data_IF_956560966943
#
_entry.id   IF_956560966943
#
_cell.length_a   1.000
_cell.length_b   1.000
_cell.length_c   1.000
_cell.angle_alpha   90.00
_cell.angle_beta   90.00
_cell.angle_gamma   90.00
#
_symmetry.space_group_name_H-M   'P 1'
#
loop_
_entity.id
_entity.type
_entity.pdbx_description
1 polymer ?
#
# COMPACT_ATOMS: atom_id res chain seq x y z
N UNK A 1 -60.65 -7.08 3.36
CA UNK A 1 -60.64 -8.64 4.02
C UNK A 1 -59.20 -8.20 5.35
N UNK A 2 -59.67 -8.14 6.65
CA UNK A 2 -58.44 -8.20 7.11
C UNK A 2 -58.24 -9.23 7.90
N UNK A 3 -56.86 -9.89 7.81
CA UNK A 3 -56.40 -11.00 8.44
C UNK A 3 -56.87 -11.10 10.21
N UNK A 4 -56.81 -11.88 10.80
CA UNK A 4 -56.96 -12.18 12.79
C UNK A 4 -55.91 -12.80 12.83
N UNK A 5 -55.21 -11.75 13.67
CA UNK A 5 -54.25 -12.33 14.43
C UNK A 5 -54.47 -13.33 15.85
N UNK A 6 -53.87 -14.28 15.78
CA UNK A 6 -53.99 -14.70 17.06
C UNK A 6 -53.32 -14.82 18.44
N UNK A 7 -53.92 -14.64 19.46
CA UNK A 7 -53.00 -13.82 20.72
C UNK A 7 -51.69 -15.23 21.23
N UNK A 8 -50.08 -14.05 21.05
CA UNK A 8 -49.31 -14.98 21.04
C UNK A 8 -49.25 -15.62 19.37
N UNK A 9 -49.00 -15.13 18.37
CA UNK A 9 -48.53 -14.91 16.82
C UNK A 9 -47.64 -13.92 16.66
N UNK A 10 -46.79 -14.09 16.79
CA UNK A 10 -45.34 -13.14 15.70
C UNK A 10 -46.16 -12.49 14.49
N UNK A 11 -45.83 -11.28 14.47
CA UNK A 11 -46.61 -10.97 13.27
C UNK A 11 -45.75 -9.69 12.93
N UNK A 12 -44.71 -9.21 13.61
CA UNK A 12 -43.81 -8.68 13.09
C UNK A 12 -42.36 -8.59 13.73
N UNK A 13 -41.26 -8.22 13.46
CA UNK A 13 -40.05 -8.05 14.28
C UNK A 13 -39.45 -7.11 13.50
N UNK A 14 -39.01 -6.33 15.01
CA UNK A 14 -38.25 -4.60 14.84
C UNK A 14 -36.72 -5.34 14.19
N UNK A 15 -36.18 -4.51 13.40
CA UNK A 15 -34.83 -4.75 13.76
C UNK A 15 -34.46 -3.33 13.67
N UNK A 16 -33.14 -3.13 14.26
CA UNK A 16 -32.46 -1.83 14.66
C UNK A 16 -31.45 -1.95 13.62
N UNK A 17 -31.16 -1.32 12.68
CA UNK A 17 -30.42 -1.26 11.84
C UNK A 17 -29.47 0.04 11.37
N UNK A 18 -28.85 0.60 12.43
CA UNK A 18 -28.52 2.23 12.31
C UNK A 18 -26.45 1.60 12.45
N UNK A 19 -26.67 0.42 12.98
CA UNK A 19 -25.10 -0.06 13.34
C UNK A 19 -25.43 -1.66 12.79
N UNK A 20 -24.51 -2.16 11.96
CA UNK A 20 -24.46 -3.59 11.56
C UNK A 20 -22.59 -3.69 11.85
N UNK A 21 -23.01 -5.57 12.23
CA UNK A 21 -22.16 -6.11 12.79
C UNK A 21 -21.19 -7.30 11.48
N UNK A 22 -20.24 -6.96 10.62
CA UNK A 22 -19.43 -8.07 10.09
C UNK A 22 -18.81 -8.69 10.94
N UNK A 23 -18.88 -10.29 10.51
CA UNK A 23 -18.27 -10.94 11.21
C UNK A 23 -17.43 -11.81 9.88
N UNK A 24 -15.75 -11.15 10.10
CA UNK A 24 -14.67 -11.19 8.97
C UNK A 24 -13.78 -12.13 9.58
N UNK A 25 -13.57 -13.25 8.48
CA UNK A 25 -12.49 -14.34 9.28
C UNK A 25 -10.90 -13.65 8.39
N UNK A 26 -10.22 -14.02 9.35
CA UNK A 26 -8.82 -13.14 8.99
C UNK A 26 -7.35 -14.17 9.15
N UNK A 27 -7.17 -14.63 8.22
CA UNK A 27 -6.02 -15.49 8.14
C UNK A 27 -4.87 -15.64 10.06
N UNK A 28 -5.28 -16.73 10.76
CA UNK A 28 -4.25 -16.94 11.41
C UNK A 28 -2.71 -16.11 11.58
N UNK A 29 -2.07 -15.93 10.85
CA UNK A 29 -0.60 -15.23 10.07
C UNK A 29 -0.58 -13.89 10.89
N UNK A 30 -1.81 -13.14 10.84
CA UNK A 30 -1.81 -11.78 10.96
C UNK A 30 -2.47 -11.88 12.98
N UNK A 31 -2.77 -12.60 13.22
CA UNK A 31 -2.98 -12.46 14.82
C UNK A 31 -2.43 -11.69 15.48
N UNK A 32 -0.97 -11.65 15.62
CA UNK A 32 0.02 -10.66 16.15
C UNK A 32 -0.22 -9.65 15.89
N UNK A 33 -0.82 -9.08 14.71
CA UNK A 33 -0.57 -7.60 14.05
C UNK A 33 -2.47 -7.04 14.30
N UNK A 34 -3.50 -7.76 14.54
CA UNK A 34 -4.83 -7.32 14.57
C UNK A 34 -5.06 -6.86 15.98
N UNK A 35 -5.84 -6.23 16.05
CA UNK A 35 -5.80 -5.11 16.89
C UNK A 35 -7.52 -4.39 16.98
N UNK A 36 -8.05 -4.64 18.28
CA UNK A 36 -9.06 -3.44 18.39
C UNK A 36 -8.65 -2.36 18.14
N UNK A 37 -10.29 -1.63 17.23
CA UNK A 37 -10.42 -0.45 16.90
C UNK A 37 -9.34 -0.30 15.32
N UNK A 38 -8.89 -0.91 14.89
CA UNK A 38 -8.17 -0.87 13.38
C UNK A 38 -9.77 -1.09 12.53
N UNK A 39 -9.29 -0.31 11.70
CA UNK A 39 -10.02 -0.15 10.25
C UNK A 39 -10.18 -1.14 9.83
N UNK A 40 -11.98 -1.15 9.25
CA UNK A 40 -12.35 -2.34 8.24
C UNK A 40 -13.65 -1.74 7.53
N UNK A 41 -12.72 -1.77 5.91
CA UNK A 41 -13.83 -1.32 4.75
C UNK A 41 -14.22 -2.18 4.05
N UNK A 42 -15.32 -1.75 3.69
CA UNK A 42 -16.37 -2.73 3.25
C UNK A 42 -16.59 -2.03 1.66
N UNK A 43 -16.70 -3.18 0.89
CA UNK A 43 -16.23 -3.00 -0.70
C UNK A 43 -17.27 -3.30 -1.12
N UNK A 44 -17.84 -3.03 -2.15
CA UNK A 44 -19.18 -3.26 -3.76
C UNK A 44 -18.61 -4.20 -3.88
N UNK A 45 -19.99 -5.45 -4.19
CA UNK A 45 -19.54 -6.95 -5.35
C UNK A 45 -18.96 -6.50 -6.24
N UNK A 46 -17.67 -7.43 -6.39
CA UNK A 46 -16.98 -7.34 -7.81
C UNK A 46 -15.99 -6.00 -8.11
N UNK A 47 -15.77 -4.70 -6.91
CA UNK A 47 -15.37 -4.29 -7.02
C UNK A 47 -14.59 -3.78 -5.98
N UNK A 48 -13.34 -2.43 -6.03
CA UNK A 48 -12.62 -2.02 -5.00
C UNK A 48 -13.34 -0.88 -4.12
N UNK A 49 -14.35 -0.30 -4.68
CA UNK A 49 -15.08 0.62 -4.65
C UNK A 49 -15.25 0.52 -2.81
N UNK A 50 -14.95 1.60 -1.97
CA UNK A 50 -15.54 1.29 -0.63
C UNK A 50 -16.38 2.21 -0.42
N UNK A 51 -17.77 1.22 0.25
CA UNK A 51 -18.85 1.57 0.33
C UNK A 51 -19.49 2.12 2.01
N UNK A 52 -18.38 1.30 2.54
CA UNK A 52 -18.59 1.88 3.80
C UNK A 52 -17.42 1.81 4.74
N UNK A 53 -17.06 1.93 5.96
CA UNK A 53 -15.67 2.15 6.69
C UNK A 53 -16.48 1.84 8.15
N UNK A 54 -16.24 0.54 8.94
CA UNK A 54 -15.95 0.47 10.20
C UNK A 54 -14.90 0.42 11.06
N UNK A 55 -14.83 -0.37 12.25
CA UNK A 55 -13.60 -0.42 12.73
C UNK A 55 -14.15 -2.33 13.53
N UNK A 56 -12.73 -2.63 13.51
CA UNK A 56 -12.63 -4.03 14.80
C UNK A 56 -13.61 -3.89 16.21
N UNK A 57 -14.38 -4.52 16.32
CA UNK A 57 -14.58 -3.96 18.15
C UNK A 57 -14.21 -5.02 18.67
N UNK A 58 -14.19 -6.53 18.34
CA UNK A 58 -13.65 -7.62 18.63
C UNK A 58 -13.16 -9.02 17.92
N UNK A 59 -11.95 -9.18 18.57
CA UNK A 59 -11.49 -10.47 17.92
C UNK A 59 -11.57 -11.87 18.74
N UNK A 60 -12.03 -12.78 18.02
CA UNK A 60 -12.04 -14.50 18.88
C UNK A 60 -10.62 -14.46 18.95
N UNK A 61 -10.68 -15.25 20.54
CA UNK A 61 -9.19 -15.56 20.58
C UNK A 61 -9.24 -17.11 20.34
N UNK A 62 -10.29 -17.70 19.51
CA UNK A 62 -9.76 -18.92 18.94
C UNK A 62 -9.87 -19.20 17.86
N UNK A 63 -9.03 -19.66 16.80
CA UNK A 63 -8.70 -20.25 15.70
C UNK A 63 -9.62 -20.93 15.34
N UNK A 64 -10.70 -20.95 14.33
CA UNK A 64 -11.67 -21.96 13.82
C UNK A 64 -10.75 -23.12 12.84
N UNK A 65 -11.13 -24.43 13.31
CA UNK A 65 -10.21 -25.04 12.63
C UNK A 65 -10.21 -25.40 11.37
N UNK A 66 -11.22 -25.15 10.80
CA UNK A 66 -11.61 -25.78 9.25
C UNK A 66 -10.98 -24.88 8.22
N UNK A 67 -10.83 -23.31 8.75
CA UNK A 67 -10.22 -21.94 8.08
C UNK A 67 -9.04 -21.55 8.25
N UNK A 68 -8.68 -21.97 9.77
CA UNK A 68 -7.44 -21.37 10.48
C UNK A 68 -7.43 -19.98 10.54
N UNK A 69 -8.26 -19.83 10.43
CA UNK A 69 -8.62 -18.29 10.67
C UNK A 69 -8.89 -17.76 12.39
N UNK A 70 -8.99 -16.66 12.26
CA UNK A 70 -9.16 -16.14 13.37
C UNK A 70 -11.02 -15.05 13.09
N UNK A 71 -12.23 -15.42 13.76
CA UNK A 71 -13.19 -14.65 13.51
C UNK A 71 -12.79 -13.24 14.23
N UNK A 72 -13.07 -12.35 13.28
CA UNK A 72 -12.95 -10.32 14.05
C UNK A 72 -14.81 -9.93 13.48
N UNK A 73 -14.80 -9.50 14.14
CA UNK A 73 -16.27 -8.76 14.75
C UNK A 73 -15.91 -7.21 14.31
N UNK A 74 -16.94 -6.42 13.42
CA UNK A 74 -16.58 -5.23 12.92
C UNK A 74 -17.58 -4.55 12.42
N UNK A 75 -17.89 -3.41 13.52
CA UNK A 75 -19.06 -3.03 13.72
C UNK A 75 -18.84 -1.68 12.59
N UNK A 76 -20.08 -1.16 11.71
CA UNK A 76 -20.52 -0.57 10.45
C UNK A 76 -21.95 0.48 10.89
N UNK A 77 -21.00 1.54 10.85
CA UNK A 77 -22.08 2.83 10.92
C UNK A 77 -23.25 2.79 9.73
N UNK A 78 -24.63 2.95 9.69
CA UNK A 78 -25.51 2.22 8.54
C UNK A 78 -26.45 3.74 9.15
N UNK A 79 -26.28 4.72 9.20
CA UNK A 79 -27.13 5.78 9.36
C UNK A 79 -27.98 6.32 8.31
N UNK A 80 -27.80 6.25 7.13
CA UNK A 80 -28.07 5.96 6.00
C UNK A 80 -29.26 4.77 5.44
N UNK A 81 -29.05 3.94 6.05
CA UNK A 81 -29.64 2.26 5.56
C UNK A 81 -29.33 1.70 4.39
N UNK A 82 -28.31 2.38 4.07
CA UNK A 82 -28.11 1.42 2.61
C UNK A 82 -27.33 0.00 3.01
N UNK A 83 -26.80 0.09 4.23
CA UNK A 83 -26.30 -1.30 4.03
C UNK A 83 -27.56 -2.33 4.80
N UNK A 84 -27.85 -3.61 4.48
CA UNK A 84 -29.11 -4.51 5.11
C UNK A 84 -28.32 -5.78 5.71
N UNK A 85 -28.91 -6.63 6.45
CA UNK A 85 -28.47 -7.68 6.99
C UNK A 85 -28.28 -8.52 6.10
N UNK A 86 -27.59 -9.82 6.48
CA UNK A 86 -27.68 -11.25 5.35
C UNK A 86 -26.81 -10.66 4.00
N UNK A 87 -25.80 -9.44 4.07
CA UNK A 87 -25.33 -9.29 2.64
C UNK A 87 -23.48 -10.01 2.94
N UNK A 88 -23.08 -10.75 2.30
CA UNK A 88 -22.02 -11.41 2.06
C UNK A 88 -20.84 -10.16 0.98
N UNK A 89 -20.17 -9.20 1.62
CA UNK A 89 -19.52 -8.24 1.29
C UNK A 89 -17.98 -8.59 0.82
N UNK A 90 -17.13 -7.93 0.08
CA UNK A 90 -15.64 -7.98 0.48
C UNK A 90 -15.46 -7.18 1.56
N UNK A 91 -14.19 -7.60 2.79
CA UNK A 91 -13.81 -6.54 3.50
C UNK A 91 -12.11 -6.63 3.26
N UNK A 92 -11.84 -5.98 4.26
CA UNK A 92 -10.37 -5.41 3.82
C UNK A 92 -10.05 -4.45 5.40
N UNK A 93 -9.41 -5.54 6.23
CA UNK A 93 -8.82 -5.12 7.46
C UNK A 93 -7.65 -4.04 6.90
N UNK A 94 -7.46 -3.02 7.73
CA UNK A 94 -6.28 -2.53 7.95
C UNK A 94 -5.41 -2.88 8.68
N UNK A 95 -4.51 -3.72 8.48
CA UNK A 95 -3.71 -3.81 9.90
C UNK A 95 -2.22 -3.10 9.90
N UNK A 96 -2.25 -2.70 9.17
CA UNK A 96 -1.07 -1.41 9.53
C UNK A 96 -1.42 0.18 8.50
N UNK A 97 -1.85 1.48 9.04
CA UNK A 97 -2.08 2.50 8.76
C UNK A 97 -0.25 3.38 8.83
N UNK A 98 0.51 2.69 8.24
CA UNK A 98 1.90 3.46 8.52
C UNK A 98 2.02 4.12 7.41
N UNK A 99 2.10 5.20 7.09
CA UNK A 99 2.88 6.12 5.98
C UNK A 99 4.40 5.30 5.61
N UNK A 100 4.04 4.81 5.01
CA UNK A 100 5.47 3.76 4.40
C UNK A 100 5.88 4.85 2.83
N UNK A 101 7.77 4.90 2.85
CA UNK A 101 7.89 5.76 1.94
C UNK A 101 8.12 4.42 0.46
N UNK A 102 6.84 4.47 -0.42
CA UNK A 102 7.03 3.33 -1.53
C UNK A 102 7.09 3.79 -2.73
N UNK A 103 8.01 3.18 -3.49
CA UNK A 103 8.16 3.21 -4.63
C UNK A 103 7.31 2.22 -6.23
N UNK A 104 6.91 2.76 -7.00
CA UNK A 104 6.24 1.84 -8.41
C UNK A 104 7.23 0.95 -8.50
N UNK A 105 6.80 -0.22 -8.69
CA UNK A 105 7.24 -1.48 -8.99
C UNK A 105 8.48 -1.14 -10.26
N UNK A 106 8.11 -0.44 -11.30
CA UNK A 106 8.90 -0.25 -12.14
C UNK A 106 10.11 0.29 -11.89
N UNK A 107 10.40 0.87 -10.57
CA UNK A 107 11.46 1.87 -10.39
C UNK A 107 12.59 0.58 -9.48
N UNK A 108 11.88 -0.68 -9.27
CA UNK A 108 12.99 -1.06 -8.60
C UNK A 108 13.75 -2.53 -9.64
N UNK A 109 15.04 -2.57 -9.65
CA UNK A 109 15.84 -3.96 -10.37
C UNK A 109 16.35 -4.11 -9.28
N UNK A 110 16.66 -5.82 -9.90
CA UNK A 110 17.05 -6.98 -9.10
C UNK A 110 18.30 -7.47 -9.45
N UNK A 111 19.11 -7.58 -9.04
CA UNK A 111 20.58 -8.28 -9.61
C UNK A 111 20.53 -9.33 -8.58
N UNK A 112 21.12 -10.09 -8.68
CA UNK A 112 22.23 -11.11 -7.95
C UNK A 112 21.63 -11.55 -6.69
N UNK A 113 20.11 -10.99 -6.58
CA UNK A 113 19.26 -11.34 -5.31
C UNK A 113 19.14 -9.89 -4.45
N UNK A 114 19.77 -8.85 -4.73
CA UNK A 114 19.85 -7.66 -4.20
C UNK A 114 18.56 -6.86 -4.97
N UNK A 115 17.97 -6.07 -4.33
CA UNK A 115 17.36 -4.92 -4.66
C UNK A 115 17.95 -3.58 -5.19
N UNK A 116 17.66 -2.79 -6.06
CA UNK A 116 17.81 -1.36 -6.12
C UNK A 116 17.19 -0.40 -6.82
N UNK A 117 17.17 0.62 -6.83
CA UNK A 117 16.84 1.61 -7.48
C UNK A 117 17.56 2.62 -7.88
N UNK A 118 17.74 3.26 -9.02
CA UNK A 118 18.26 4.50 -9.54
C UNK A 118 17.32 5.78 -9.20
N UNK A 119 18.16 6.20 -7.99
CA UNK A 119 18.04 7.71 -7.31
C UNK A 119 18.69 8.80 -7.87
N UNK A 120 18.12 9.73 -8.61
CA UNK A 120 18.66 10.98 -8.85
C UNK A 120 19.26 11.79 -7.54
N UNK A 121 20.48 12.07 -8.11
CA UNK A 121 21.39 13.20 -6.80
C UNK A 121 22.22 13.92 -7.82
N UNK A 122 23.12 14.99 -7.44
CA UNK A 122 23.59 15.68 -7.49
C UNK A 122 25.39 15.36 -7.82
N UNK A 123 25.97 16.12 -8.34
CA UNK A 123 27.32 15.72 -8.57
C UNK A 123 28.59 15.55 -7.39
N UNK A 124 27.97 16.38 -6.33
CA UNK A 124 28.88 16.38 -5.02
C UNK A 124 28.17 15.23 -4.35
N UNK A 125 27.14 14.11 -4.57
CA UNK A 125 26.58 13.22 -4.10
C UNK A 125 27.04 12.42 -4.70
N UNK A 126 27.24 12.24 -5.79
CA UNK A 126 28.19 10.88 -7.00
C UNK A 126 29.44 10.63 -6.32
N UNK A 127 29.81 12.18 -6.14
CA UNK A 127 31.57 12.06 -5.81
C UNK A 127 31.69 11.75 -4.10
N UNK A 128 30.71 11.87 -3.19
CA UNK A 128 30.52 10.78 -2.08
C UNK A 128 30.67 9.02 -2.24
N UNK A 129 30.17 8.95 -3.07
CA UNK A 129 30.08 7.66 -3.43
C UNK A 129 30.33 7.03 -5.00
N UNK A 130 31.11 7.41 -5.76
CA UNK A 130 31.69 7.43 -6.62
C UNK A 130 31.38 5.67 -7.73
N UNK A 131 31.50 5.04 -7.11
CA UNK A 131 31.62 3.64 -7.54
C UNK A 131 33.02 3.29 -8.30
N UNK A 132 32.17 3.32 -10.06
CA UNK A 132 33.05 2.74 -10.96
C UNK A 132 32.77 4.31 -11.92
N UNK A 133 32.26 5.22 -11.37
CA UNK A 133 32.18 6.68 -12.69
C UNK A 133 33.55 7.62 -12.18
N UNK A 134 34.09 7.81 -13.79
CA UNK A 134 34.98 8.91 -13.76
C UNK A 134 34.44 10.17 -13.58
N UNK A 135 34.84 10.49 -12.22
CA UNK A 135 34.41 12.16 -11.64
C UNK A 135 35.57 12.98 -12.59
N UNK A 136 36.47 12.43 -13.23
CA UNK A 136 37.52 13.64 -13.62
C UNK A 136 37.01 13.78 -15.10
N UNK A 137 36.50 13.20 -15.74
CA UNK A 137 35.69 13.12 -16.98
C UNK A 137 34.52 13.82 -16.88
N UNK A 138 33.70 13.46 -15.78
CA UNK A 138 32.20 13.99 -15.79
C UNK A 138 32.70 15.76 -15.46
N UNK A 139 33.69 15.84 -14.60
CA UNK A 139 33.89 17.04 -13.68
C UNK A 139 34.49 18.27 -14.71
N UNK A 140 35.28 17.66 -15.93
CA UNK A 140 35.58 18.22 -17.04
C UNK A 140 34.99 18.13 -18.00
N UNK A 141 33.95 17.60 -18.20
CA UNK A 141 32.48 18.01 -19.43
C UNK A 141 31.01 18.81 -18.57
N UNK A 142 31.40 19.27 -16.84
CA UNK A 142 30.52 19.82 -16.83
C UNK A 142 31.13 21.88 -16.98
N UNK A 143 32.95 21.21 -16.77
CA UNK A 143 33.79 22.56 -16.58
C UNK A 143 33.17 23.48 -18.24
N UNK A 144 33.70 22.17 -19.16
CA UNK A 144 33.61 23.14 -20.34
C UNK A 144 32.23 22.96 -20.97
N UNK A 145 30.94 22.65 -20.31
CA UNK A 145 29.59 23.30 -20.53
C UNK A 145 29.03 22.43 -21.58
N UNK A 146 29.56 21.27 -21.24
CA UNK A 146 28.65 19.72 -21.95
C UNK A 146 27.78 19.20 -21.48
N UNK A 147 27.98 19.17 -20.04
CA UNK A 147 27.02 19.09 -18.96
C UNK A 147 26.59 20.26 -18.30
N UNK A 148 25.22 20.40 -17.50
CA UNK A 148 24.75 21.86 -16.91
C UNK A 148 25.49 21.73 -15.38
N UNK A 149 25.85 22.58 -15.10
CA UNK A 149 26.15 22.73 -13.46
C UNK A 149 25.52 22.13 -12.53
N UNK A 150 24.01 22.37 -12.44
CA UNK A 150 23.35 21.25 -11.71
C UNK A 150 22.38 20.00 -12.82
N UNK A 151 23.16 19.18 -13.31
CA UNK A 151 23.32 17.95 -14.16
C UNK A 151 22.71 17.39 -12.81
N UNK A 152 22.02 16.08 -13.06
CA UNK A 152 21.53 14.90 -11.91
C UNK A 152 21.82 13.74 -12.72
N UNK A 153 22.40 13.15 -12.15
CA UNK A 153 23.00 11.67 -12.10
C UNK A 153 22.32 10.64 -11.47
N UNK A 154 22.12 9.53 -12.19
CA UNK A 154 21.93 8.06 -11.58
C UNK A 154 22.49 7.44 -10.72
N UNK A 155 21.92 7.55 -9.29
CA UNK A 155 22.69 6.82 -8.26
C UNK A 155 22.26 5.40 -7.88
N UNK A 156 23.00 4.39 -8.39
CA UNK A 156 22.38 3.13 -8.40
C UNK A 156 22.45 3.03 -6.67
N UNK A 157 21.47 3.11 -5.90
CA UNK A 157 21.36 2.65 -4.52
C UNK A 157 20.66 1.31 -4.19
N UNK A 158 21.19 0.39 -3.34
CA UNK A 158 20.79 -0.73 -2.92
C UNK A 158 19.38 -0.54 -1.46
N UNK A 159 18.44 -0.99 -1.77
CA UNK A 159 17.01 -1.09 -0.85
C UNK A 159 16.93 -2.16 -0.68
N UNK A 160 16.29 -2.47 0.72
CA UNK A 160 15.58 -3.28 1.47
C UNK A 160 13.84 -3.09 0.74
N UNK A 161 13.26 -3.93 0.04
CA UNK A 161 12.16 -3.97 -0.19
C UNK A 161 10.71 -4.56 0.38
N UNK A 162 9.89 -4.23 1.05
CA UNK A 162 8.63 -5.16 1.91
C UNK A 162 8.17 -6.23 0.46
N UNK A 163 6.71 -6.42 0.66
CA UNK A 163 5.80 -7.20 0.32
C UNK A 163 5.60 -6.67 -0.63
N UNK A 164 5.30 -6.21 -2.36
CA UNK A 164 4.56 -6.09 -3.29
C UNK A 164 3.09 -5.58 -2.94
N UNK A 165 2.51 -4.11 -2.87
CA UNK A 165 1.25 -4.29 -2.39
C UNK A 165 0.56 -2.92 -3.37
N UNK A 166 -0.24 -3.47 -4.39
CA UNK A 166 -0.75 -2.10 -4.87
C UNK A 166 0.33 -1.45 -6.30
N UNK A 167 0.94 -2.21 -6.69
CA UNK A 167 2.15 -1.98 -8.20
C UNK A 167 3.11 -0.90 -7.24
N UNK A 168 2.83 -1.20 -5.83
CA UNK A 168 3.87 -0.19 -5.19
C UNK A 168 4.83 -1.46 -4.09
N UNK A 169 6.39 -1.27 -4.21
CA UNK A 169 7.05 -1.77 -3.11
C UNK A 169 7.34 -0.70 -1.85
N UNK A 170 6.85 -1.25 -0.88
CA UNK A 170 7.38 -0.40 0.24
C UNK A 170 9.18 -0.37 0.55
N UNK A 171 9.50 0.41 1.00
CA UNK A 171 11.21 0.58 1.71
C UNK A 171 10.98 0.67 2.77
N UNK A 172 11.61 -0.24 3.61
CA UNK A 172 12.46 -0.51 4.72
C UNK A 172 13.50 0.33 4.99
N UNK A 173 14.68 0.44 3.48
CA UNK A 173 15.90 0.99 4.06
C UNK A 173 16.44 1.17 2.62
N UNK A 174 17.15 2.32 2.66
CA UNK A 174 17.92 2.46 1.92
C UNK A 174 17.65 4.06 0.77
N UNK A 175 16.34 4.36 0.94
CA UNK A 175 15.59 5.81 0.29
C UNK A 175 15.48 6.43 1.85
N UNK A 176 15.42 7.83 1.56
CA UNK A 176 14.71 8.85 2.16
C UNK A 176 13.50 9.80 1.35
N UNK A 177 13.12 10.14 2.40
CA UNK A 177 11.79 10.66 1.99
C UNK A 177 11.97 12.07 1.05
N UNK A 178 11.02 12.15 0.29
CA UNK A 178 11.17 13.24 -0.88
C UNK A 178 12.72 12.74 -2.38
N UNK A 179 13.55 11.94 -2.21
CA UNK A 179 14.07 11.50 -3.17
C UNK A 179 13.28 10.87 -4.26
N UNK A 180 13.88 11.77 -5.63
CA UNK A 180 13.34 10.84 -6.63
C UNK A 180 14.17 9.78 -7.02
N UNK A 181 13.41 8.95 -7.95
CA UNK A 181 13.73 7.83 -8.62
C UNK A 181 13.55 7.52 -10.12
N UNK A 182 14.00 7.12 -10.65
CA UNK A 182 13.97 6.67 -11.51
C UNK A 182 13.20 5.48 -12.08
N UNK A 183 11.77 5.91 -12.75
CA UNK A 183 10.94 4.81 -13.11
C UNK A 183 10.75 4.28 -14.56
N UNK A 184 11.79 4.59 -15.49
CA UNK A 184 12.00 4.73 -16.90
C UNK A 184 13.22 4.08 -17.59
N UNK A 185 13.32 3.04 -18.61
CA UNK A 185 14.91 3.30 -19.08
C UNK A 185 15.93 2.43 -18.04
N UNK A 186 15.21 1.74 -16.90
CA UNK A 186 16.66 1.26 -15.91
C UNK A 186 17.08 0.43 -16.66
N UNK A 187 16.86 -0.11 -17.60
CA UNK A 187 18.11 -1.49 -18.07
C UNK A 187 19.00 -0.42 -18.80
N UNK A 188 19.13 0.65 -19.13
CA UNK A 188 20.21 1.74 -19.93
C UNK A 188 20.51 2.31 -18.46
N UNK A 189 20.31 2.18 -17.43
CA UNK A 189 21.21 3.31 -16.88
C UNK A 189 22.56 2.49 -15.74
N UNK A 190 23.13 3.25 -16.13
CA UNK A 190 24.25 3.44 -14.72
C UNK A 190 24.50 4.24 -14.08
N UNK A 191 25.24 3.53 -13.00
CA UNK A 191 25.64 4.26 -11.83
C UNK A 191 26.85 5.30 -12.03
N UNK A 192 26.49 6.72 -11.79
CA UNK A 192 26.67 7.98 -12.49
C UNK A 192 27.23 8.33 -13.64
N UNK A 193 25.68 7.96 -14.58
CA UNK A 193 25.34 8.44 -15.99
C UNK A 193 24.64 9.59 -15.62
N UNK A 194 24.72 10.79 -16.41
CA UNK A 194 23.92 11.63 -16.27
C UNK A 194 22.64 11.31 -17.03
N UNK A 195 21.36 12.02 -16.35
CA UNK A 195 20.24 11.99 -16.67
C UNK A 195 19.57 13.18 -16.88
N UNK A 196 18.77 13.50 -18.07
CA UNK A 196 17.53 14.21 -18.07
C UNK A 196 16.03 14.19 -17.57
N UNK A 197 15.58 14.41 -17.15
CA UNK A 197 14.53 14.82 -15.93
C UNK A 197 13.25 15.13 -17.07
N UNK A 198 12.12 14.01 -17.33
CA UNK A 198 11.53 14.07 -17.76
C UNK A 198 10.13 14.06 -17.13
N UNK A 199 9.39 15.05 -16.74
CA UNK A 199 8.16 14.61 -15.78
C UNK A 199 7.62 13.62 -15.94
N UNK A 200 6.90 12.94 -15.39
CA UNK A 200 6.22 11.49 -15.16
C UNK A 200 4.81 11.78 -16.14
N UNK A 201 4.29 11.22 -17.03
CA UNK A 201 2.92 11.73 -17.60
C UNK A 201 2.25 10.64 -16.52
N UNK A 202 1.01 11.91 -15.94
CA UNK A 202 -0.03 11.63 -15.05
C UNK A 202 -0.59 10.25 -16.43
N UNK A 203 -1.04 9.44 -15.88
CA UNK A 203 -1.79 8.41 -15.79
C UNK A 203 -3.29 8.83 -15.50
#
# INVERSE_FOLDING_TARGET
MGDVIQQGQVFTSLVQNNELEARVEVPAIFSTRLQEGQPVLLMAPGSEEIIATGAVESIDPRITPNTQGLLVTAVFPNTDRTLRDGLRLNTRVQIKAEEELAVPFAAVTQTSGQSFVFRLGSFDELRENPGKADLKRLELDIKAGKLPANAQFALQTPVTVGELQNNLYPITKGLKLNQRVATTNLLNLRHGMPVQVQPAKAN
#
